data_IF_812169306715
#
_entry.id   IF_812169306715
#
_cell.length_a   1.000
_cell.length_b   1.000
_cell.length_c   1.000
_cell.angle_alpha   90.00
_cell.angle_beta   90.00
_cell.angle_gamma   90.00
#
_symmetry.space_group_name_H-M   'P 1'
#
loop_
_entity.id
_entity.type
_entity.pdbx_description
1 polymer ?
#
# COMPACT_ATOMS: atom_id res chain seq x y z
N UNK A 1 -27.06 17.76 -15.27
CA UNK A 1 -26.77 18.54 -13.89
C UNK A 1 -25.14 18.56 -13.45
N UNK A 2 -24.06 19.66 -14.05
CA UNK A 2 -22.79 19.30 -13.30
C UNK A 2 -23.35 19.55 -11.88
N UNK A 3 -23.04 18.83 -11.00
CA UNK A 3 -22.99 18.87 -9.40
C UNK A 3 -22.00 20.03 -9.32
N UNK A 4 -22.15 20.91 -8.63
CA UNK A 4 -21.34 22.38 -8.39
C UNK A 4 -20.65 21.39 -7.23
N UNK A 5 -18.97 21.39 -7.06
CA UNK A 5 -18.58 20.57 -6.13
C UNK A 5 -18.80 20.83 -4.31
N UNK A 6 -19.87 20.64 -4.10
CA UNK A 6 -20.00 21.36 -2.42
C UNK A 6 -19.42 20.71 -1.39
N UNK A 7 -18.20 21.31 -1.38
CA UNK A 7 -17.37 20.93 -0.33
C UNK A 7 -17.79 20.13 0.89
N UNK A 8 -18.62 20.28 1.67
CA UNK A 8 -19.41 19.67 2.25
C UNK A 8 -19.43 18.20 2.28
N UNK A 9 -20.17 17.79 1.12
CA UNK A 9 -20.09 16.71 0.26
C UNK A 9 -18.91 15.52 0.24
N UNK A 10 -18.21 16.38 0.44
CA UNK A 10 -16.72 15.69 0.32
C UNK A 10 -16.03 14.64 1.51
N UNK A 11 -15.76 13.49 1.48
CA UNK A 11 -15.38 12.24 2.32
C UNK A 11 -14.72 12.91 3.53
N UNK A 12 -13.92 13.79 3.13
CA UNK A 12 -12.77 14.20 3.94
C UNK A 12 -13.60 15.43 4.78
N UNK A 13 -14.54 15.97 4.68
CA UNK A 13 -15.14 16.25 5.64
C UNK A 13 -16.33 15.40 6.78
N UNK A 14 -15.67 15.29 7.69
CA UNK A 14 -16.42 14.18 8.98
C UNK A 14 -17.25 15.05 10.06
N UNK A 15 -18.41 14.77 9.79
CA UNK A 15 -19.51 15.38 11.03
C UNK A 15 -19.03 14.74 12.29
N UNK A 16 -18.81 15.90 13.29
CA UNK A 16 -18.35 16.15 14.99
C UNK A 16 -19.78 15.01 15.54
N UNK A 17 -19.86 14.86 16.58
CA UNK A 17 -20.42 14.51 18.01
C UNK A 17 -21.20 15.76 17.82
N UNK A 18 -20.80 16.79 17.79
CA UNK A 18 -21.43 18.01 18.16
C UNK A 18 -22.10 18.36 16.63
N UNK A 19 -22.99 18.95 15.97
CA UNK A 19 -23.63 19.40 14.93
C UNK A 19 -23.10 20.27 14.17
N UNK A 20 -22.63 21.35 15.31
CA UNK A 20 -21.86 22.45 14.82
C UNK A 20 -20.55 22.62 14.01
N UNK A 21 -20.19 21.70 14.32
CA UNK A 21 -18.71 21.19 14.03
C UNK A 21 -18.38 20.21 12.69
N UNK A 22 -17.22 20.44 12.58
CA UNK A 22 -17.28 19.20 11.58
C UNK A 22 -15.35 19.32 11.64
N UNK A 23 -14.87 18.10 11.53
CA UNK A 23 -13.34 17.43 11.27
C UNK A 23 -12.99 17.86 9.68
N UNK A 24 -12.04 18.05 9.35
CA UNK A 24 -11.10 18.34 8.16
C UNK A 24 -10.01 17.12 8.23
N UNK A 25 -9.92 15.84 7.30
CA UNK A 25 -9.24 15.01 7.31
C UNK A 25 -8.23 15.97 5.81
N UNK A 26 -6.79 15.68 5.56
CA UNK A 26 -6.49 16.12 4.46
C UNK A 26 -5.91 14.94 3.87
N UNK A 27 -5.25 15.01 2.18
CA UNK A 27 -4.76 14.58 2.11
C UNK A 27 -3.00 14.20 1.67
N UNK A 28 -2.48 12.78 1.93
CA UNK A 28 -1.52 13.19 2.07
C UNK A 28 -0.98 11.41 1.64
N UNK A 29 -0.48 11.55 0.11
CA UNK A 29 -0.22 9.95 0.01
C UNK A 29 1.04 9.64 0.44
N UNK A 30 1.33 8.85 1.19
CA UNK A 30 2.28 8.08 1.77
C UNK A 30 2.87 8.53 3.21
N UNK A 31 2.24 9.54 3.44
CA UNK A 31 2.65 10.40 4.61
C UNK A 31 3.28 11.33 4.65
N UNK A 32 4.23 11.67 2.63
CA UNK A 32 5.15 12.81 2.99
C UNK A 32 4.47 14.05 2.80
N UNK A 33 5.05 14.36 3.45
CA UNK A 33 5.30 16.45 3.82
C UNK A 33 6.22 16.87 4.06
N UNK A 34 6.34 18.17 3.19
CA UNK A 34 7.44 18.98 3.83
C UNK A 34 7.13 20.19 5.01
N UNK A 35 8.27 20.59 6.01
CA UNK A 35 7.91 20.80 7.10
C UNK A 35 7.28 22.69 6.58
N UNK A 36 7.35 23.09 4.78
CA UNK A 36 6.62 24.13 4.93
C UNK A 36 4.52 23.55 5.01
N UNK A 37 4.51 22.64 4.64
CA UNK A 37 3.17 21.67 4.65
C UNK A 37 2.84 22.00 5.77
N UNK A 38 3.52 21.37 6.76
CA UNK A 38 3.22 21.43 8.00
C UNK A 38 2.76 22.20 9.24
N UNK A 39 3.58 23.69 8.62
CA UNK A 39 3.49 24.97 8.93
C UNK A 39 1.84 25.35 8.67
N UNK A 40 2.05 25.32 7.09
CA UNK A 40 0.65 25.83 6.75
C UNK A 40 -0.74 25.06 7.51
N UNK A 41 -0.40 23.95 7.43
CA UNK A 41 -1.49 23.30 8.55
C UNK A 41 -1.79 24.10 9.28
N UNK A 42 -0.57 23.59 10.20
CA UNK A 42 -0.93 24.81 11.48
C UNK A 42 -1.48 25.85 11.44
N UNK A 43 -1.10 26.60 10.60
CA UNK A 43 -1.33 28.11 10.63
C UNK A 43 -2.90 28.28 10.28
N UNK A 44 -3.13 27.51 9.52
CA UNK A 44 -4.74 26.80 8.94
C UNK A 44 -5.95 26.16 10.34
N UNK A 45 -4.90 25.67 10.94
CA UNK A 45 -5.76 25.26 12.28
C UNK A 45 -5.73 26.16 13.45
N UNK A 46 -4.94 26.94 13.38
CA UNK A 46 -5.27 28.41 14.25
C UNK A 46 -6.22 28.67 13.98
N UNK A 47 -6.11 29.34 12.40
CA UNK A 47 -7.16 29.74 12.04
C UNK A 47 -8.50 29.58 12.10
N UNK A 48 -8.94 28.16 12.46
CA UNK A 48 -10.17 27.56 12.74
C UNK A 48 -10.26 27.63 13.98
N UNK A 49 -9.26 28.40 15.12
CA UNK A 49 -9.20 27.79 16.16
C UNK A 49 -9.62 26.22 16.83
N UNK A 50 -8.52 25.60 15.81
CA UNK A 50 -8.71 24.32 16.36
C UNK A 50 -8.37 24.00 17.36
N UNK A 51 -8.68 23.65 18.31
CA UNK A 51 -7.80 22.92 19.81
C UNK A 51 -6.84 22.36 19.62
N UNK A 52 -6.72 20.98 18.66
CA UNK A 52 -5.60 20.35 18.71
C UNK A 52 -5.64 20.06 16.73
N UNK A 53 -4.50 19.13 16.71
CA UNK A 53 -4.51 18.54 15.36
C UNK A 53 -4.39 17.12 15.77
N UNK A 54 -4.72 16.15 14.77
CA UNK A 54 -4.48 14.27 15.21
C UNK A 54 -4.07 13.84 13.72
N UNK A 55 -2.68 13.16 14.20
CA UNK A 55 -2.19 12.49 13.09
C UNK A 55 -2.96 10.84 12.92
N UNK A 56 -3.31 10.30 11.85
CA UNK A 56 -4.42 9.55 11.70
C UNK A 56 -3.29 8.40 11.26
N UNK A 57 -3.87 7.18 11.77
CA UNK A 57 -3.37 5.61 11.44
C UNK A 57 -3.17 5.57 9.60
N UNK A 58 -3.64 6.29 8.72
CA UNK A 58 -3.65 6.63 7.49
C UNK A 58 -2.44 7.78 7.08
N UNK A 59 -1.74 8.14 7.88
CA UNK A 59 -0.67 8.85 7.50
C UNK A 59 -1.49 10.43 6.86
N UNK A 60 -2.49 10.90 7.75
CA UNK A 60 -2.59 12.39 7.57
C UNK A 60 -2.82 13.08 8.72
N UNK A 61 -3.10 14.06 8.27
CA UNK A 61 -3.54 15.04 9.75
C UNK A 61 -5.26 15.11 9.55
N UNK A 62 -5.58 15.17 11.07
CA UNK A 62 -7.15 16.15 10.92
C UNK A 62 -7.30 17.04 11.34
N UNK A 63 -8.04 18.26 11.28
CA UNK A 63 -8.45 19.43 12.39
C UNK A 63 -9.65 19.43 12.63
N UNK A 64 -9.97 19.43 13.84
CA UNK A 64 -11.36 19.19 14.22
C UNK A 64 -11.69 20.62 14.39
N UNK A 65 -13.13 20.71 14.97
CA UNK A 65 -13.70 21.86 15.37
C UNK A 65 -13.98 23.30 14.39
N UNK A 66 -14.05 22.45 13.36
CA UNK A 66 -13.90 23.68 11.68
C UNK A 66 -15.06 23.92 11.92
N UNK A 67 -15.72 25.04 11.63
CA UNK A 67 -17.20 25.60 11.13
C UNK A 67 -17.20 25.18 9.85
N UNK A 68 -18.96 24.90 9.71
CA UNK A 68 -18.78 24.23 8.39
C UNK A 68 -19.16 25.67 7.51
N UNK A 69 -19.34 26.42 7.65
CA UNK A 69 -19.46 27.86 7.17
C UNK A 69 -18.55 28.09 6.59
N UNK A 70 -17.00 27.74 7.00
CA UNK A 70 -15.58 28.16 6.28
C UNK A 70 -14.63 27.16 5.60
N UNK A 71 -15.90 26.46 5.13
CA UNK A 71 -14.92 24.82 4.57
C UNK A 71 -14.80 25.30 3.06
N UNK A 72 -15.23 26.09 2.24
CA UNK A 72 -14.42 27.04 1.53
C UNK A 72 -13.14 27.85 1.37
N UNK A 73 -13.39 28.21 2.20
CA UNK A 73 -11.73 28.90 2.31
C UNK A 73 -10.58 27.81 3.07
N UNK A 74 -11.45 27.32 3.62
CA UNK A 74 -10.39 25.93 4.27
C UNK A 74 -9.92 25.06 3.36
N UNK A 75 -10.82 24.76 2.46
CA UNK A 75 -10.29 23.64 1.39
C UNK A 75 -9.41 24.17 0.16
N UNK A 76 -9.71 25.74 -0.14
CA UNK A 76 -8.70 26.35 -0.89
C UNK A 76 -7.31 26.93 0.08
N UNK A 77 -7.48 27.08 1.27
CA UNK A 77 -6.19 27.11 2.06
C UNK A 77 -5.22 25.78 1.91
N UNK A 78 -6.18 24.96 2.12
CA UNK A 78 -4.99 23.60 2.24
C UNK A 78 -5.16 22.86 0.91
N UNK A 79 -5.52 23.44 -0.70
CA UNK A 79 -5.39 23.12 -1.50
C UNK A 79 -4.29 24.06 -1.78
N UNK A 80 -3.78 25.16 -1.74
CA UNK A 80 -2.34 26.04 -2.05
C UNK A 80 -1.45 25.24 -1.02
N UNK A 81 -1.82 25.19 0.12
CA UNK A 81 -0.66 24.39 1.00
C UNK A 81 -0.19 22.99 0.32
N UNK A 82 -0.80 22.13 -0.49
CA UNK A 82 -0.52 21.01 -0.89
C UNK A 82 -1.25 19.97 -0.39
N UNK A 83 -1.81 20.29 0.45
CA UNK A 83 -2.74 19.10 1.70
C UNK A 83 -3.70 19.29 0.98
N UNK A 84 -4.54 18.81 0.07
CA UNK A 84 -6.46 19.19 0.38
C UNK A 84 -7.19 18.25 0.99
N UNK A 85 -7.98 19.10 0.94
CA UNK A 85 -9.35 17.55 1.54
C UNK A 85 -9.04 16.17 0.83
N UNK A 86 -9.13 15.48 2.02
CA UNK A 86 -8.92 13.90 1.98
C UNK A 86 -10.53 13.16 1.46
N UNK A 87 -10.36 11.53 1.46
CA UNK A 87 -11.41 10.90 1.28
C UNK A 87 -11.60 10.23 2.60
N UNK A 88 -12.98 9.77 3.07
CA UNK A 88 -13.08 9.13 4.20
C UNK A 88 -14.38 8.06 4.48
N UNK A 89 -15.01 8.11 3.05
CA UNK A 89 -16.32 7.63 2.70
C UNK A 89 -16.27 6.21 2.03
N UNK A 90 -16.85 6.15 1.26
CA UNK A 90 -16.98 4.82 0.44
C UNK A 90 -16.59 5.20 -0.71
N UNK A 91 -15.36 5.73 -0.52
CA UNK A 91 -14.23 6.17 -1.44
C UNK A 91 -12.85 5.36 -1.68
N UNK A 92 -11.84 5.66 -2.70
CA UNK A 92 -10.59 5.27 -2.59
C UNK A 92 -9.65 6.28 -1.70
N UNK A 93 -9.15 5.92 -0.59
CA UNK A 93 -8.92 6.91 0.69
C UNK A 93 -7.32 7.17 0.51
N UNK A 94 -6.61 7.76 1.36
CA UNK A 94 -5.60 7.95 1.78
C UNK A 94 -4.78 7.06 1.17
N UNK A 95 -3.82 7.04 0.71
CA UNK A 95 -2.74 5.49 0.51
C UNK A 95 -1.63 5.81 1.41
N UNK A 96 -1.13 4.64 2.16
CA UNK A 96 -0.13 4.79 3.33
C UNK A 96 0.88 3.79 2.65
N UNK A 97 2.23 4.51 2.46
CA UNK A 97 3.34 3.60 2.78
C UNK A 97 4.14 3.38 3.40
N UNK A 98 5.50 2.69 3.41
CA UNK A 98 6.20 2.46 4.48
C UNK A 98 7.51 3.15 3.92
N UNK A 99 8.74 3.63 4.53
CA UNK A 99 9.76 4.47 3.86
C UNK A 99 10.67 4.07 2.59
N UNK A 100 10.00 2.87 2.45
CA UNK A 100 10.60 2.26 1.15
C UNK A 100 12.08 2.42 0.96
N UNK A 101 12.75 2.10 -0.09
CA UNK A 101 13.98 2.62 -0.57
C UNK A 101 14.92 3.94 0.06
N UNK A 102 14.33 5.18 0.21
CA UNK A 102 14.38 6.35 1.02
C UNK A 102 15.60 6.35 2.26
N UNK A 103 15.19 5.03 2.73
CA UNK A 103 15.81 5.51 4.09
C UNK A 103 15.70 3.71 4.27
N UNK A 104 15.02 2.73 4.31
CA UNK A 104 14.61 1.64 5.15
C UNK A 104 15.63 0.53 4.79
N UNK A 105 16.87 -0.09 5.13
CA UNK A 105 17.84 -1.28 4.97
C UNK A 105 17.46 -2.98 4.63
N UNK A 106 15.94 -2.84 4.63
CA UNK A 106 15.01 -3.77 4.45
C UNK A 106 14.19 -3.40 3.42
N UNK A 107 14.01 -2.50 2.92
CA UNK A 107 12.98 -2.15 1.38
C UNK A 107 13.85 -2.69 0.23
N UNK A 108 12.67 -3.28 -0.27
CA UNK A 108 12.89 -4.54 -1.71
C UNK A 108 12.07 -3.28 -2.80
N UNK A 109 11.48 -2.24 -2.93
CA UNK A 109 10.69 -1.11 -3.80
C UNK A 109 10.95 -0.30 -3.40
N UNK A 110 10.52 1.07 -4.04
CA UNK A 110 10.00 2.67 -3.76
C UNK A 110 8.32 2.25 -3.68
N UNK A 111 8.30 1.97 -2.37
CA UNK A 111 6.74 2.16 -1.64
C UNK A 111 6.55 3.92 -1.97
N UNK A 112 7.28 4.76 -1.68
CA UNK A 112 6.78 6.03 -1.76
C UNK A 112 6.36 6.51 -3.36
N UNK A 113 6.91 6.34 -3.79
CA UNK A 113 6.83 6.88 -5.45
C UNK A 113 5.34 5.83 -6.00
N UNK A 114 5.42 4.85 -5.49
CA UNK A 114 4.64 3.89 -6.32
C UNK A 114 3.09 3.86 -5.56
N UNK A 115 3.14 4.91 -3.92
CA UNK A 115 1.74 5.52 -3.60
C UNK A 115 1.81 6.70 -3.81
N UNK A 116 2.02 7.45 -4.84
CA UNK A 116 2.01 8.76 -5.21
C UNK A 116 1.32 8.51 -6.55
N UNK A 117 2.34 7.52 -7.08
CA UNK A 117 1.01 7.21 -9.05
C UNK A 117 0.13 6.97 -8.61
N UNK A 118 -0.28 5.70 -7.62
CA UNK A 118 -1.77 4.94 -7.64
C UNK A 118 -2.84 6.09 -7.08
N UNK A 119 -2.14 7.24 -6.09
CA UNK A 119 -2.95 8.23 -5.80
C UNK A 119 -3.42 9.43 -6.38
N UNK A 120 -2.22 9.68 -7.45
CA UNK A 120 -2.77 10.34 -8.81
C UNK A 120 -3.74 10.00 -9.58
N UNK A 121 -4.15 8.19 -9.84
CA UNK A 121 -4.59 7.46 -11.01
C UNK A 121 -6.39 7.41 -9.69
N UNK A 122 -6.32 7.35 -8.56
CA UNK A 122 -7.50 6.51 -8.28
C UNK A 122 -7.86 7.62 -7.01
N UNK A 123 -7.45 8.70 -6.10
CA UNK A 123 -7.66 8.78 -5.50
C UNK A 123 -9.23 9.70 -5.03
N UNK A 124 -9.95 9.59 -4.35
CA UNK A 124 -11.23 10.21 -4.12
C UNK A 124 -11.97 9.50 -5.06
N UNK A 125 -12.14 8.54 -6.03
CA UNK A 125 -12.82 7.91 -6.49
C UNK A 125 -14.23 7.48 -5.59
N UNK A 126 -15.76 7.80 -5.76
CA UNK A 126 -16.48 7.23 -5.62
C UNK A 126 -16.60 5.52 -5.77
N UNK A 127 -16.98 4.87 -4.54
CA UNK A 127 -16.89 3.29 -4.42
C UNK A 127 -18.01 2.79 -3.55
N UNK A 128 -18.51 1.20 -4.17
CA UNK A 128 -19.78 0.77 -3.27
C UNK A 128 -19.34 0.40 -1.90
N UNK A 129 -17.42 0.57 -1.86
CA UNK A 129 -16.75 0.30 -0.60
C UNK A 129 -16.19 1.24 -0.37
N UNK A 130 -15.94 1.55 0.73
CA UNK A 130 -14.17 2.33 1.15
C UNK A 130 -13.17 1.62 0.92
N UNK A 131 -12.14 1.87 0.38
CA UNK A 131 -10.89 1.50 -0.44
C UNK A 131 -9.71 1.28 0.43
N UNK A 132 -9.17 0.93 0.91
CA UNK A 132 -8.02 1.62 1.65
C UNK A 132 -6.89 0.31 0.79
N UNK A 133 -5.71 1.21 0.34
CA UNK A 133 -4.27 0.75 -0.20
C UNK A 133 -3.34 0.62 0.53
N UNK A 134 -2.86 -0.09 1.09
CA UNK A 134 -1.61 -0.07 1.73
C UNK A 134 -0.28 -1.02 0.84
N UNK A 135 1.04 0.18 1.16
CA UNK A 135 1.90 -0.28 0.62
C UNK A 135 3.30 -0.61 1.81
N UNK A 136 3.94 -1.78 1.47
CA UNK A 136 5.27 -2.35 2.88
C UNK A 136 6.24 -2.65 0.99
N UNK A 137 7.16 -1.74 1.27
CA UNK A 137 8.48 -2.42 0.58
C UNK A 137 9.40 -3.31 1.07
N UNK A 138 8.79 -4.53 1.85
CA UNK A 138 9.03 -5.35 2.18
C UNK A 138 8.12 -6.58 3.00
N UNK A 139 8.15 -7.74 3.23
CA UNK A 139 7.76 -8.49 4.04
C UNK A 139 7.41 -8.37 5.39
N UNK A 140 8.28 -7.45 5.85
CA UNK A 140 7.56 -6.77 7.46
C UNK A 140 6.66 -6.27 7.59
N UNK A 141 6.33 -5.71 6.13
CA UNK A 141 4.49 -5.45 6.17
C UNK A 141 4.17 -4.14 7.52
N UNK A 142 4.99 -2.92 7.17
CA UNK A 142 4.96 -1.90 8.15
C UNK A 142 3.51 -0.88 7.98
N UNK A 143 3.22 -1.59 7.09
CA UNK A 143 2.00 -0.65 7.02
C UNK A 143 0.69 -2.31 6.88
N UNK A 144 0.63 -3.04 7.24
CA UNK A 144 -0.21 -4.03 7.65
C UNK A 144 -0.94 -4.12 5.77
N UNK A 145 -0.11 -4.32 4.87
CA UNK A 145 -0.94 -4.52 3.19
C UNK A 145 -2.02 -5.48 3.18
N UNK A 146 -1.31 -6.51 4.05
CA UNK A 146 -3.33 -7.90 3.66
C UNK A 146 -3.83 -7.30 4.72
N UNK A 147 -4.13 -6.32 5.59
CA UNK A 147 -5.14 -6.08 6.50
C UNK A 147 -5.83 -4.95 5.97
N UNK A 148 -5.59 -4.47 4.37
CA UNK A 148 -6.59 -3.37 4.08
C UNK A 148 -6.69 -4.03 2.52
N UNK A 149 -7.79 -3.38 2.13
CA UNK A 149 -9.47 -3.60 0.84
C UNK A 149 -8.01 -4.10 -0.34
N UNK A 150 -6.77 -3.56 -0.46
CA UNK A 150 -5.78 -3.88 -1.47
C UNK A 150 -4.25 -3.70 -0.69
N UNK A 151 -3.55 -4.70 -0.83
CA UNK A 151 -2.06 -4.49 -0.34
C UNK A 151 -1.51 -4.76 -1.37
N UNK A 152 -0.27 -3.80 -1.31
CA UNK A 152 1.23 -4.58 -1.71
C UNK A 152 2.78 -4.16 -0.89
N UNK A 153 3.05 -5.68 -1.23
CA UNK A 153 4.13 -6.15 -0.74
C UNK A 153 5.42 -6.20 -1.48
N UNK A 154 6.58 -5.78 -1.27
CA UNK A 154 8.35 -5.67 -2.53
C UNK A 154 8.24 -7.07 -2.00
N UNK A 155 8.68 -7.56 -2.79
CA UNK A 155 9.77 -8.85 -2.55
C UNK A 155 10.78 -9.00 -3.45
N UNK A 156 12.01 -9.83 -3.54
CA UNK A 156 13.29 -10.17 -4.17
C UNK A 156 13.58 -11.37 -3.67
N UNK A 157 13.54 -12.36 -5.06
CA UNK A 157 14.16 -13.79 -4.79
C UNK A 157 15.31 -13.38 -4.78
N UNK A 158 16.16 -14.53 -4.03
CA UNK A 158 17.75 -14.75 -4.21
C UNK A 158 18.01 -15.67 -4.81
N UNK A 159 18.87 -15.69 -6.09
CA UNK A 159 18.90 -16.33 -6.93
C UNK A 159 20.77 -16.94 -6.68
N UNK A 160 21.28 -17.79 -6.67
CA UNK A 160 22.59 -18.55 -6.43
C UNK A 160 23.05 -18.42 -7.53
N UNK A 161 24.26 -17.91 -7.77
CA UNK A 161 25.23 -18.00 -8.92
C UNK A 161 25.58 -19.50 -9.01
N UNK A 162 25.82 -20.41 -10.16
CA UNK A 162 26.38 -22.13 -9.39
C UNK A 162 27.60 -21.89 -9.60
N UNK A 163 28.06 -23.21 -8.71
CA UNK A 163 29.69 -23.31 -8.87
C UNK A 163 30.33 -21.55 -8.06
N UNK A 164 29.53 -20.57 -7.71
CA UNK A 164 30.63 -19.85 -6.99
C UNK A 164 30.57 -19.36 -5.54
N UNK A 165 29.55 -20.01 -4.85
CA UNK A 165 28.81 -20.43 -3.29
C UNK A 165 30.43 -20.41 -2.95
N UNK A 166 30.84 -20.13 -1.61
CA UNK A 166 31.86 -20.50 -0.56
C UNK A 166 31.08 -21.49 0.62
N UNK A 167 30.23 -21.44 0.68
CA UNK A 167 29.12 -22.14 2.10
C UNK A 167 29.54 -21.76 3.44
N UNK A 168 30.00 -20.27 3.31
CA UNK A 168 30.11 -19.39 4.75
C UNK A 168 28.85 -19.70 5.67
N UNK A 169 28.25 -20.14 5.26
CA UNK A 169 26.83 -19.95 6.21
C UNK A 169 26.09 -18.73 6.66
N UNK A 170 26.95 -17.69 5.85
CA UNK A 170 26.27 -16.02 6.65
C UNK A 170 24.49 -16.08 6.29
N UNK A 171 24.60 -15.99 5.16
CA UNK A 171 23.34 -16.46 4.89
C UNK A 171 22.05 -17.10 5.18
N UNK A 172 22.43 -18.37 6.14
CA UNK A 172 21.83 -19.03 7.25
C UNK A 172 21.23 -18.13 8.45
N UNK A 173 22.22 -17.89 8.81
CA UNK A 173 22.29 -17.27 10.60
C UNK A 173 21.49 -15.63 10.19
N UNK A 174 21.49 -15.18 8.98
CA UNK A 174 20.35 -13.71 9.06
C UNK A 174 18.96 -14.00 8.40
N UNK A 175 19.04 -16.07 8.15
CA UNK A 175 17.45 -16.16 7.43
C UNK A 175 16.45 -16.69 8.56
N UNK A 176 15.75 -15.36 9.25
CA UNK A 176 14.56 -15.58 10.18
C UNK A 176 13.62 -16.46 9.73
N UNK A 177 13.34 -16.98 8.63
CA UNK A 177 12.78 -17.77 8.34
C UNK A 177 13.03 -19.39 7.93
N UNK A 178 14.34 -19.66 8.32
CA UNK A 178 15.11 -20.62 8.33
C UNK A 178 15.03 -21.65 6.88
N UNK A 179 14.89 -20.46 5.99
CA UNK A 179 14.78 -21.19 4.52
C UNK A 179 16.07 -21.30 3.84
N UNK A 180 17.22 -21.11 4.85
CA UNK A 180 18.28 -21.67 3.34
C UNK A 180 18.91 -22.00 5.14
N UNK A 181 19.98 -23.23 3.96
CA UNK A 181 20.99 -24.79 4.64
C UNK A 181 21.91 -24.56 4.11
N UNK A 182 23.04 -24.75 4.40
CA UNK A 182 24.17 -25.43 3.90
C UNK A 182 24.31 -26.98 3.77
N UNK A 183 23.93 -27.14 2.12
CA UNK A 183 24.68 -28.36 1.84
C UNK A 183 25.78 -29.09 0.82
N UNK A 184 26.52 -29.78 1.35
CA UNK A 184 27.15 -30.00 0.08
C UNK A 184 28.56 -28.89 -0.03
N UNK A 185 28.54 -28.20 1.09
CA UNK A 185 29.11 -26.65 1.10
C UNK A 185 28.67 -25.43 0.26
N UNK A 186 27.36 -25.63 -0.11
CA UNK A 186 26.85 -24.47 -0.82
C UNK A 186 25.39 -24.54 0.02
N UNK A 187 25.08 -22.92 -0.35
CA UNK A 187 23.80 -22.47 0.46
C UNK A 187 22.28 -23.04 -0.91
N UNK A 188 21.79 -23.91 0.51
CA UNK A 188 20.56 -24.39 -0.59
C UNK A 188 19.06 -23.80 0.11
N UNK A 189 18.29 -23.30 -0.83
CA UNK A 189 17.09 -22.66 -0.49
C UNK A 189 15.51 -23.39 -0.55
N UNK A 190 14.90 -23.23 0.69
CA UNK A 190 13.85 -23.72 0.15
C UNK A 190 12.68 -22.81 -0.08
N UNK A 191 12.26 -23.11 -1.15
CA UNK A 191 11.08 -22.17 -1.54
C UNK A 191 9.81 -22.07 -1.00
N UNK A 192 9.60 -23.18 0.00
CA UNK A 192 8.17 -23.41 0.76
C UNK A 192 8.59 -22.09 2.09
N UNK A 193 9.61 -22.12 2.71
CA UNK A 193 10.15 -21.12 3.72
C UNK A 193 10.57 -19.75 3.67
N UNK A 194 10.33 -19.76 2.13
CA UNK A 194 11.26 -18.44 1.71
C UNK A 194 9.89 -17.08 1.85
N UNK A 195 10.25 -15.88 2.15
CA UNK A 195 9.33 -15.16 2.44
C UNK A 195 9.65 -14.14 1.74
N UNK A 196 10.82 -14.35 0.39
CA UNK A 196 11.65 -13.20 -0.41
C UNK A 196 11.81 -12.12 0.10
N UNK A 197 12.37 -11.83 1.57
CA UNK A 197 12.30 -10.99 1.98
C UNK A 197 14.04 -9.84 1.38
N UNK A 198 15.11 -10.66 0.91
CA UNK A 198 16.11 -10.77 0.73
C UNK A 198 16.87 -10.14 1.55
N UNK A 199 17.03 -10.47 3.05
CA UNK A 199 17.96 -10.60 3.62
C UNK A 199 19.33 -10.78 3.57
N UNK A 200 19.58 -12.38 2.93
CA UNK A 200 20.20 -13.13 2.64
C UNK A 200 21.02 -12.69 1.36
N UNK A 201 20.72 -11.55 0.40
CA UNK A 201 21.43 -10.97 -0.51
C UNK A 201 21.91 -9.85 -0.19
N UNK A 202 21.20 -9.44 0.56
CA UNK A 202 22.32 -8.19 1.76
C UNK A 202 23.30 -8.52 2.54
N UNK A 203 23.44 -9.65 2.88
CA UNK A 203 23.94 -10.09 3.61
C UNK A 203 25.00 -10.85 3.58
N UNK A 204 25.12 -11.38 2.08
CA UNK A 204 26.34 -12.55 1.65
C UNK A 204 27.68 -11.20 1.51
N UNK A 205 28.57 -11.49 2.48
CA UNK A 205 30.03 -10.97 2.64
C UNK A 205 30.73 -11.08 1.22
N UNK A 206 30.44 -12.07 0.02
CA UNK A 206 31.21 -12.42 -0.63
C UNK A 206 30.31 -11.84 -1.94
N UNK A 207 28.90 -11.31 -1.75
CA UNK A 207 28.22 -10.69 -2.85
C UNK A 207 27.27 -11.89 -4.01
N UNK A 208 27.49 -12.87 -3.72
CA UNK A 208 27.26 -14.08 -4.66
C UNK A 208 26.20 -14.53 -4.91
N UNK A 209 25.06 -13.70 -3.72
CA UNK A 209 23.37 -13.99 -4.32
C UNK A 209 23.04 -13.01 -4.66
N UNK A 210 22.22 -13.31 -5.70
CA UNK A 210 21.81 -12.02 -6.58
C UNK A 210 20.33 -11.91 -6.34
N UNK A 211 19.82 -10.16 -6.84
CA UNK A 211 18.19 -10.28 -7.16
C UNK A 211 17.52 -10.88 -8.69
N UNK A 212 16.49 -11.54 -8.13
CA UNK A 212 15.74 -11.91 -9.35
C UNK A 212 14.86 -10.39 -9.69
N UNK A 213 15.09 -9.35 -9.48
CA UNK A 213 14.70 -7.82 -9.81
C UNK A 213 13.20 -7.81 -8.76
N UNK A 214 12.89 -6.31 -8.71
CA UNK A 214 12.05 -6.20 -7.67
C UNK A 214 10.38 -6.72 -8.13
N UNK A 215 10.01 -7.87 -6.99
CA UNK A 215 8.32 -7.92 -7.18
C UNK A 215 7.37 -7.22 -6.22
N UNK A 216 6.29 -7.21 -7.26
CA UNK A 216 5.05 -6.50 -6.20
C UNK A 216 3.90 -7.33 -6.16
N UNK A 217 3.75 -7.79 -4.78
CA UNK A 217 2.56 -9.28 -4.63
C UNK A 217 1.52 -8.12 -3.85
N UNK A 218 0.39 -7.94 -4.47
CA UNK A 218 -1.11 -7.65 -5.04
C UNK A 218 -1.57 -8.73 -4.13
N UNK A 219 -2.37 -8.84 -2.72
CA UNK A 219 -3.25 -8.90 -2.53
C UNK A 219 -4.55 -8.00 -1.99
N UNK A 220 -5.89 -9.05 -1.64
CA UNK A 220 -7.00 -8.22 -2.12
C UNK A 220 -8.32 -8.75 -0.77
N UNK A 221 -8.82 -7.81 -0.49
CA UNK A 221 -9.97 -7.96 0.37
C UNK A 221 -9.29 -8.61 2.52
N UNK A 222 -8.21 -7.29 2.50
CA UNK A 222 -7.34 -7.42 3.91
C UNK A 222 -8.86 -6.61 4.49
N UNK A 223 -9.15 -6.75 5.74
CA UNK A 223 -9.24 -5.55 7.08
C UNK A 223 -9.09 -5.94 8.18
N UNK A 224 -9.03 -4.58 9.00
CA UNK A 224 -9.07 -4.27 10.21
C UNK A 224 -10.17 -4.27 11.24
N UNK A 225 -10.30 -3.61 12.63
CA UNK A 225 -11.84 -3.65 12.75
C UNK A 225 -12.33 -4.66 13.48
N UNK A 226 -13.59 -4.62 14.00
CA UNK A 226 -13.98 -5.69 14.62
C UNK A 226 -14.13 -7.28 14.70
N UNK A 227 -13.66 -7.66 13.23
CA UNK A 227 -13.41 -8.86 12.77
C UNK A 227 -12.10 -8.88 11.63
N UNK A 228 -11.04 -8.95 12.04
CA UNK A 228 -10.23 -8.68 10.93
C UNK A 228 -9.95 -9.85 10.10
N UNK A 229 -9.51 -9.26 8.83
CA UNK A 229 -9.39 -10.94 7.83
C UNK A 229 -8.15 -10.29 7.39
N UNK A 230 -7.60 -11.24 6.92
CA UNK A 230 -6.11 -11.75 5.91
C UNK A 230 -6.57 -11.11 4.83
N UNK A 231 -6.02 -10.45 3.77
CA UNK A 231 -6.53 -10.39 1.98
C UNK A 231 -5.88 -11.56 1.23
N UNK A 232 -6.49 -11.99 0.39
CA UNK A 232 -6.01 -13.24 -0.39
C UNK A 232 -5.34 -12.58 -1.64
N UNK A 233 -3.82 -13.66 -1.41
CA UNK A 233 -3.22 -13.33 -2.74
C UNK A 233 -3.95 -13.34 -4.01
N UNK A 234 -3.91 -12.11 -4.53
CA UNK A 234 -4.04 -11.86 -5.95
C UNK A 234 -3.02 -12.32 -7.10
N UNK A 235 -2.14 -11.47 -7.71
CA UNK A 235 -0.78 -11.84 -8.26
C UNK A 235 0.18 -11.04 -7.74
N UNK A 236 1.33 -11.01 -8.58
CA UNK A 236 2.71 -10.72 -8.29
C UNK A 236 3.30 -10.55 -9.59
N UNK A 237 3.89 -9.18 -10.03
CA UNK A 237 4.50 -8.61 -11.13
C UNK A 237 5.76 -7.95 -10.79
N UNK A 238 6.15 -7.69 -11.96
CA UNK A 238 7.93 -7.27 -11.68
C UNK A 238 8.23 -5.73 -12.12
N UNK A 239 7.01 -4.86 -11.88
CA UNK A 239 7.02 -3.31 -12.21
C UNK A 239 6.35 -2.44 -11.36
N UNK A 240 6.55 -1.51 -11.04
CA UNK A 240 5.64 -0.70 -10.36
C UNK A 240 4.79 0.07 -11.16
N UNK A 241 4.46 0.13 -12.44
CA UNK A 241 3.39 0.10 -13.80
C UNK A 241 2.87 -0.50 -13.69
N UNK A 242 3.14 -2.11 -13.63
CA UNK A 242 2.26 -2.87 -13.78
C UNK A 242 1.66 -2.79 -12.32
N UNK A 243 2.22 -2.88 -11.36
CA UNK A 243 1.49 -3.38 -9.81
C UNK A 243 0.64 -1.82 -9.88
N UNK A 244 0.67 -0.58 -10.40
CA UNK A 244 -0.20 1.04 -10.76
C UNK A 244 -1.23 0.18 -11.68
N UNK A 245 -1.13 -0.27 -12.94
CA UNK A 245 -2.27 -1.03 -13.39
C UNK A 245 -3.09 -2.23 -12.60
N UNK A 246 -2.49 -2.88 -12.36
CA UNK A 246 -3.08 -4.38 -11.50
C UNK A 246 -4.03 -3.41 -10.31
N UNK A 247 -3.63 -2.58 -9.40
CA UNK A 247 -4.80 -1.97 -8.38
C UNK A 247 -6.06 -0.90 -9.53
N UNK A 248 -5.34 -0.14 -10.30
CA UNK A 248 -6.24 0.37 -10.84
C UNK A 248 -7.70 -0.86 -11.48
N UNK A 249 -7.42 -1.63 -12.18
CA UNK A 249 -7.97 -2.80 -12.33
C UNK A 249 -8.87 -3.89 -11.39
N UNK A 250 -8.28 -3.76 -10.25
CA UNK A 250 -9.12 -3.82 -9.09
C UNK A 250 -10.07 -3.15 -8.27
N UNK A 251 -9.74 -2.01 -8.79
CA UNK A 251 -10.86 -0.64 -8.39
C UNK A 251 -11.38 -0.87 -9.21
N UNK A 252 -11.33 -0.57 -10.61
CA UNK A 252 -12.35 -0.86 -11.58
C UNK A 252 -13.56 -1.94 -11.45
N UNK A 253 -12.89 -3.10 -10.99
CA UNK A 253 -13.95 -4.40 -11.05
C UNK A 253 -14.25 -3.96 -9.68
N UNK A 254 -14.20 -3.91 -8.47
CA UNK A 254 -15.03 -3.98 -7.17
C UNK A 254 -15.93 -2.55 -7.33
N UNK A 255 -15.36 -1.35 -8.26
CA UNK A 255 -16.33 -0.87 -8.35
C UNK A 255 -17.93 -1.19 -9.53
N UNK A 256 -17.10 -2.03 -10.28
CA UNK A 256 -18.58 -2.51 -10.95
C UNK A 256 -19.25 -3.74 -10.44
N UNK A 257 -18.91 -4.37 -9.56
CA UNK A 257 -19.61 -5.75 -8.59
C UNK A 257 -19.65 -5.64 -7.34
N UNK A 258 -18.90 -4.98 -6.34
CA UNK A 258 -19.31 -5.05 -4.83
C UNK A 258 -20.72 -3.92 -4.53
N UNK A 259 -21.22 -4.89 -3.54
CA UNK A 259 -22.88 -4.62 -3.34
C UNK A 259 -22.38 -3.52 -1.95
N UNK A 260 -22.95 -2.56 -2.28
CA UNK A 260 -22.91 -1.50 -0.54
C UNK A 260 -23.35 -1.59 0.48
N UNK A 261 -22.53 -1.19 1.29
CA UNK A 261 -23.73 -1.54 2.87
C UNK A 261 -22.85 -2.61 3.47
N UNK A 262 -22.32 -3.03 2.79
CA UNK A 262 -21.22 -4.42 3.07
C UNK A 262 -19.45 -4.44 2.64
N UNK A 263 -18.86 -5.19 3.40
CA UNK A 263 -17.56 -5.12 3.68
C UNK A 263 -17.09 -5.68 2.11
N UNK A 264 -15.67 -5.50 1.61
CA UNK A 264 -15.30 -6.12 0.36
C UNK A 264 -14.60 -7.65 0.94
N UNK A 265 -14.51 -7.52 1.83
CA UNK A 265 -13.92 -8.97 2.81
C UNK A 265 -15.03 -10.06 2.50
N UNK A 266 -15.95 -9.55 3.01
CA UNK A 266 -17.47 -10.51 3.21
C UNK A 266 -18.03 -10.84 2.05
N UNK A 267 -17.54 -10.15 0.81
CA UNK A 267 -18.30 -10.26 -0.25
C UNK A 267 -17.61 -11.27 -1.42
N UNK A 268 -15.78 -11.59 -1.05
CA UNK A 268 -15.15 -12.51 -2.06
C UNK A 268 -15.74 -13.49 -2.13
N UNK A 269 -16.23 -14.39 -0.86
CA UNK A 269 -16.50 -15.70 -1.47
C UNK A 269 -17.74 -15.71 -2.53
N UNK A 270 -18.78 -15.11 -2.27
CA UNK A 270 -19.54 -14.84 -3.03
C UNK A 270 -19.33 -14.54 -4.50
N UNK A 271 -18.03 -13.79 -4.70
CA UNK A 271 -18.03 -12.92 -6.24
C UNK A 271 -16.79 -13.82 -6.69
N UNK A 272 -16.74 -15.27 -5.69
CA UNK A 272 -15.51 -16.04 -6.60
C UNK A 272 -14.58 -15.58 -6.81
N UNK A 273 -13.58 -15.43 -5.22
CA UNK A 273 -12.51 -14.91 -5.77
C UNK A 273 -11.31 -15.61 -6.59
N UNK A 274 -11.60 -16.67 -7.10
CA UNK A 274 -10.55 -17.70 -8.01
C UNK A 274 -10.68 -16.94 -9.82
N UNK A 275 -12.30 -16.71 -9.91
CA UNK A 275 -12.40 -16.24 -11.07
C UNK A 275 -12.33 -14.71 -11.18
N UNK A 276 -12.22 -13.99 -9.98
CA UNK A 276 -11.88 -12.45 -10.19
C UNK A 276 -10.43 -12.70 -10.42
N UNK A 277 -9.95 -13.45 -10.02
CA UNK A 277 -8.15 -13.70 -10.00
C UNK A 277 -7.94 -13.72 -10.97
N UNK A 278 -8.37 -14.63 -11.93
CA UNK A 278 -8.20 -15.07 -13.47
C UNK A 278 -8.93 -14.03 -14.54
N UNK A 279 -10.06 -13.09 -14.15
CA UNK A 279 -10.42 -12.05 -15.02
C UNK A 279 -9.67 -10.95 -14.66
N UNK A 280 -8.37 -10.73 -13.61
CA UNK A 280 -7.80 -9.49 -13.44
C UNK A 280 -6.44 -10.02 -14.28
N UNK A 281 -5.85 -11.32 -14.11
CA UNK A 281 -4.93 -11.87 -14.73
C UNK A 281 -4.61 -12.02 -15.70
N UNK A 282 -5.45 -12.37 -16.75
CA UNK A 282 -5.79 -11.91 -18.37
C UNK A 282 -5.95 -10.99 -18.98
N UNK A 283 -6.08 -10.05 -17.96
CA UNK A 283 -6.04 -8.22 -18.43
C UNK A 283 -4.13 -7.74 -18.25
N UNK A 284 -3.99 -8.67 -17.14
CA UNK A 284 -2.06 -7.93 -17.35
C UNK A 284 -1.18 -8.65 -18.62
N UNK A 285 -0.57 -7.82 -18.77
CA UNK A 285 0.83 -8.80 -19.94
C UNK A 285 1.59 -9.57 -19.61
N UNK A 286 1.75 -10.65 -19.67
CA UNK A 286 2.33 -12.25 -19.08
C UNK A 286 3.51 -11.92 -19.08
N UNK A 287 4.32 -10.90 -19.88
CA UNK A 287 5.72 -10.22 -19.61
C UNK A 287 6.21 -9.49 -18.00
N UNK A 288 4.64 -8.95 -17.41
CA UNK A 288 4.84 -8.33 -16.55
C UNK A 288 4.12 -9.04 -15.09
N UNK A 289 3.85 -10.39 -15.31
CA UNK A 289 3.40 -11.00 -14.18
C UNK A 289 4.96 -11.84 -14.27
N UNK A 290 5.14 -11.57 -12.55
CA UNK A 290 6.34 -12.46 -12.21
C UNK A 290 5.61 -13.89 -11.67
N UNK A 291 6.42 -15.37 -12.16
CA UNK A 291 6.44 -16.07 -11.80
C UNK A 291 7.63 -17.43 -11.39
N UNK A 292 7.58 -17.44 -9.72
CA UNK A 292 8.34 -18.26 -8.94
C UNK A 292 9.34 -19.58 -9.88
N UNK A 293 10.56 -18.88 -10.34
CA UNK A 293 11.58 -19.62 -11.02
C UNK A 293 12.17 -20.95 -10.06
N UNK A 294 12.40 -21.79 -10.17
CA UNK A 294 13.18 -22.48 -9.33
C UNK A 294 14.41 -21.90 -8.83
N UNK A 295 15.01 -21.61 -7.28
CA UNK A 295 16.05 -20.57 -7.44
C UNK A 295 17.39 -22.12 -7.49
N UNK A 296 17.15 -23.16 -7.82
CA UNK A 296 18.34 -24.25 -7.63
C UNK A 296 19.02 -24.21 -9.07
N UNK A 297 17.74 -23.97 -10.02
CA UNK A 297 18.08 -24.30 -11.80
C UNK A 297 19.19 -24.10 -12.44
N UNK A 298 20.25 -24.38 -11.93
CA UNK A 298 21.62 -24.06 -12.83
C UNK A 298 22.45 -25.20 -12.09
N UNK A 299 22.19 -26.03 -12.66
CA UNK A 299 23.05 -27.56 -13.20
C UNK A 299 24.33 -27.22 -13.20
#
# INVERSE_FOLDING_TARGET
>A
MRRENIVHMRGGVITERDPEFCTIRTRIPAGVVTPAMLRGIADIADSCQAPHLHLTTRQTVEIPRVDPGRLEEISRALGENGTPIGSERDEVVNITACPGIDRCVFANIDSISLAVEIDRRLFGREMPVKVRIAISACPNACTSPMLNEVGITGRIMPIRTPGVCTGCGTCVEYCKEEAISIKKGISVLDPSKCVQCGTCIRSCPFHLLKSSGEHYLISVGGRRGRHPRVGRELITVNSPGAAADVVEKVVQWVYRRAWSGRLLSEQLDEIQFEKFREEIRSQIPASSIFEAQDPDQSR
#
